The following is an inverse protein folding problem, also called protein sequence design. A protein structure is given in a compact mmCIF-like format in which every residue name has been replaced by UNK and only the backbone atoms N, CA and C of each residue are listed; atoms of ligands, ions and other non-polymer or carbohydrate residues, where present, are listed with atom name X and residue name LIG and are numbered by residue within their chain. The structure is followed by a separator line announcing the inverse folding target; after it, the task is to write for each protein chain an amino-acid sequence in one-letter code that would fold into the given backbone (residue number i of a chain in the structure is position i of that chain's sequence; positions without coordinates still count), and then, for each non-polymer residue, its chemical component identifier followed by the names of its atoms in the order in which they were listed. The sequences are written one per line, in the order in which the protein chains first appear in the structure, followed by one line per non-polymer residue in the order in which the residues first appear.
data_IF_950187836225
#
_entry.id   IF_950187836225
#
_cell.length_a   1.000
_cell.length_b   1.000
_cell.length_c   1.000
_cell.angle_alpha   90.00
_cell.angle_beta   90.00
_cell.angle_gamma   90.00
#
_symmetry.space_group_name_H-M   'P 1'
#
loop_
_entity.id
_entity.type
_entity.pdbx_description
1 polymer ?
#
# COMPACT_ATOMS: atom_id res chain seq x y z
N UNK A 1 18.03 -6.17 0.50
CA UNK A 1 18.01 -7.39 1.81
C UNK A 1 16.54 -6.58 2.47
N UNK A 2 16.33 -6.89 3.37
CA UNK A 2 15.14 -6.46 4.66
C UNK A 2 16.44 -6.02 5.75
N UNK A 3 15.77 -5.11 6.63
CA UNK A 3 16.61 -4.28 7.65
C UNK A 3 16.40 -5.12 8.69
N UNK A 4 17.44 -5.60 8.87
CA UNK A 4 17.18 -6.22 10.89
C UNK A 4 16.54 -5.33 11.46
N UNK A 5 15.69 -5.70 12.77
CA UNK A 5 14.82 -5.23 13.10
C UNK A 5 14.63 -5.69 14.34
N UNK A 6 13.85 -5.26 15.32
CA UNK A 6 14.31 -5.30 17.01
C UNK A 6 12.54 -5.37 17.22
N UNK A 7 12.47 -6.45 17.79
CA UNK A 7 10.81 -6.41 18.39
C UNK A 7 10.57 -6.45 19.85
N UNK A 8 10.09 -5.23 20.18
CA UNK A 8 10.12 -4.92 21.50
C UNK A 8 8.54 -5.69 22.12
N UNK A 9 8.43 -6.42 23.33
CA UNK A 9 7.02 -7.19 24.11
C UNK A 9 7.20 -6.40 25.44
N UNK A 10 6.20 -5.81 25.72
CA UNK A 10 5.78 -5.80 27.03
C UNK A 10 6.26 -6.90 28.25
N UNK A 11 5.53 -7.57 27.92
CA UNK A 11 6.08 -9.21 28.95
C UNK A 11 4.24 -9.54 29.26
N UNK A 12 3.48 -8.99 29.81
CA UNK A 12 2.41 -9.09 29.70
C UNK A 12 0.79 -9.03 28.91
N UNK A 13 1.25 -9.01 27.66
CA UNK A 13 0.20 -8.89 26.59
C UNK A 13 -0.31 -10.40 26.34
N UNK A 14 -1.14 -10.21 25.16
CA UNK A 14 -1.84 -11.64 25.05
C UNK A 14 -0.75 -11.88 23.54
N UNK A 15 0.04 -11.38 23.01
CA UNK A 15 0.87 -11.41 21.80
C UNK A 15 2.21 -11.69 22.45
N UNK A 16 2.40 -12.46 23.37
CA UNK A 16 3.57 -12.44 23.85
C UNK A 16 4.71 -13.22 22.79
N UNK A 17 6.13 -12.94 23.29
CA UNK A 17 7.26 -13.41 22.08
C UNK A 17 7.34 -14.75 21.37
N UNK A 18 6.60 -15.99 22.80
CA UNK A 18 6.59 -17.12 22.50
C UNK A 18 6.05 -17.34 21.08
N UNK A 19 4.53 -16.84 21.13
CA UNK A 19 3.59 -16.99 20.32
C UNK A 19 4.14 -16.31 19.43
N UNK A 20 4.54 -15.35 19.26
CA UNK A 20 5.19 -14.71 18.11
C UNK A 20 6.17 -15.37 17.07
N UNK A 21 7.04 -16.19 17.62
CA UNK A 21 8.15 -17.37 17.08
C UNK A 21 7.42 -18.40 16.51
N UNK A 22 6.54 -18.74 17.31
CA UNK A 22 5.61 -19.98 16.98
C UNK A 22 5.24 -19.72 15.66
N UNK A 23 4.67 -18.70 15.04
CA UNK A 23 3.81 -17.60 14.06
C UNK A 23 4.92 -17.45 12.99
N UNK A 24 5.88 -16.92 14.09
CA UNK A 24 7.04 -16.16 12.35
C UNK A 24 7.57 -17.64 11.65
N UNK A 25 8.02 -18.87 12.68
CA UNK A 25 8.77 -19.53 12.29
C UNK A 25 10.29 -20.02 12.24
N UNK A 26 11.04 -20.23 11.31
CA UNK A 26 12.56 -20.12 11.28
C UNK A 26 12.51 -18.66 10.55
N UNK A 27 13.80 -18.01 11.35
CA UNK A 27 14.47 -16.91 11.12
C UNK A 27 15.76 -16.18 11.62
N UNK A 28 16.60 -15.68 11.06
CA UNK A 28 17.59 -15.15 11.23
C UNK A 28 17.69 -14.61 12.63
N UNK A 29 18.61 -15.24 13.75
CA UNK A 29 18.90 -14.92 14.76
C UNK A 29 19.60 -13.32 15.02
N UNK A 30 20.43 -13.15 13.83
CA UNK A 30 21.55 -11.80 13.68
C UNK A 30 20.38 -10.55 12.89
N UNK A 31 19.48 -10.68 12.47
CA UNK A 31 18.60 -9.87 11.70
C UNK A 31 16.94 -9.80 12.35
N UNK A 32 16.95 -10.45 13.59
CA UNK A 32 15.56 -10.12 14.26
C UNK A 32 15.57 -10.67 15.72
N UNK A 33 15.64 -9.86 16.33
CA UNK A 33 15.88 -9.76 17.72
C UNK A 33 14.48 -9.50 18.58
N UNK A 34 14.40 -10.15 19.48
CA UNK A 34 13.19 -9.66 20.68
C UNK A 34 13.62 -9.65 21.83
N UNK A 35 13.04 -8.42 22.66
CA UNK A 35 13.21 -8.06 24.09
C UNK A 35 11.77 -7.89 25.06
N UNK A 36 11.16 -8.45 25.60
CA UNK A 36 11.14 -8.32 26.81
C UNK A 36 10.73 -7.41 27.74
N UNK A 37 9.93 -6.01 28.09
CA UNK A 37 10.49 -4.85 28.61
C UNK A 37 10.64 -5.54 30.23
N UNK A 38 9.73 -6.25 30.80
CA UNK A 38 9.63 -7.10 32.19
C UNK A 38 10.69 -7.84 32.69
N UNK A 39 11.38 -8.03 31.75
CA UNK A 39 12.23 -9.33 32.09
C UNK A 39 14.03 -8.82 31.81
N UNK A 40 13.87 -7.33 32.36
CA UNK A 40 15.41 -6.47 32.07
C UNK A 40 15.34 -5.39 33.05
N UNK A 41 16.08 -5.00 33.67
CA UNK A 41 15.92 -3.88 34.76
C UNK A 41 16.03 -2.81 34.04
N UNK A 42 16.65 -2.42 32.91
CA UNK A 42 16.60 -1.03 31.95
C UNK A 42 16.27 -1.37 30.79
N UNK A 43 14.96 -1.29 29.93
CA UNK A 43 14.42 -2.18 28.58
C UNK A 43 15.32 -0.71 27.38
N UNK A 44 15.26 0.36 28.23
CA UNK A 44 16.04 1.19 27.53
C UNK A 44 17.76 0.96 26.97
N UNK A 45 18.20 1.06 28.04
CA UNK A 45 20.15 0.17 27.96
C UNK A 45 20.34 -1.13 26.94
N UNK A 46 19.54 -1.80 27.11
CA UNK A 46 19.28 -3.02 26.67
C UNK A 46 18.87 -3.15 25.79
N UNK A 47 17.73 -2.18 25.05
CA UNK A 47 17.52 -2.26 23.47
C UNK A 47 18.48 -1.62 22.99
N UNK A 48 18.87 -0.27 23.48
CA UNK A 48 19.85 0.44 23.02
C UNK A 48 21.20 -0.41 22.88
N UNK A 49 21.32 -1.05 22.96
CA UNK A 49 22.36 -2.47 22.75
C UNK A 49 22.21 -3.42 21.80
N UNK A 50 20.96 -3.48 21.75
CA UNK A 50 20.69 -4.98 20.51
C UNK A 50 20.21 -3.90 19.73
N UNK A 51 19.87 -2.39 19.30
CA UNK A 51 19.80 -2.26 17.76
C UNK A 51 21.44 -1.58 17.59
N UNK A 52 22.47 -1.40 18.33
CA UNK A 52 23.89 -1.52 17.96
C UNK A 52 24.14 -2.68 17.06
N UNK A 53 23.62 -3.68 18.07
CA UNK A 53 24.23 -4.91 17.45
C UNK A 53 23.43 -5.13 15.70
N UNK A 54 22.36 -5.02 16.12
CA UNK A 54 21.52 -4.88 14.30
C UNK A 54 21.95 -3.48 13.11
N UNK A 55 22.46 -2.30 13.91
CA UNK A 55 23.30 -2.02 12.69
C UNK A 55 24.61 -2.50 12.38
N UNK A 56 25.19 -3.00 13.48
CA UNK A 56 26.53 -3.22 13.14
C UNK A 56 26.50 -4.60 12.23
N UNK A 57 25.54 -5.70 12.21
CA UNK A 57 24.98 -6.50 11.23
C UNK A 57 24.81 -5.62 10.03
N UNK A 58 23.47 -5.16 10.29
CA UNK A 58 22.90 -4.04 8.56
C UNK A 58 24.58 -3.39 7.80
N UNK A 59 25.38 -2.50 8.54
CA UNK A 59 26.38 -1.91 8.33
C UNK A 59 27.25 -3.18 7.17
N UNK A 60 27.08 -4.30 7.15
CA UNK A 60 27.99 -5.04 6.35
C UNK A 60 27.33 -5.43 5.25
N UNK A 61 26.04 -5.05 4.80
CA UNK A 61 25.50 -4.64 3.71
C UNK A 61 25.80 -3.53 2.56
N UNK A 62 26.50 -3.68 1.33
CA UNK A 62 26.50 -2.85 0.24
C UNK A 62 25.11 -2.71 -0.73
N UNK A 63 24.65 -2.18 -1.49
CA UNK A 63 23.91 -1.52 -2.48
C UNK A 63 24.82 -2.39 -3.84
N UNK A 64 24.43 -3.45 -4.58
CA UNK A 64 24.80 -3.50 -5.66
C UNK A 64 23.98 -2.90 -7.16
N UNK A 65 24.92 -2.82 -7.57
CA UNK A 65 23.97 -2.61 -9.20
C UNK A 65 22.79 -3.83 -9.39
N UNK A 66 22.24 -3.85 -10.05
CA UNK A 66 21.29 -4.72 -10.34
C UNK A 66 20.37 -3.91 -11.24
N UNK A 67 19.81 -4.92 -12.02
CA UNK A 67 18.75 -4.88 -13.21
C UNK A 67 17.71 -4.37 -12.65
N UNK A 68 16.88 -3.41 -13.00
CA UNK A 68 15.51 -2.88 -13.05
C UNK A 68 14.46 -3.97 -12.82
N UNK A 69 14.73 -4.95 -13.76
CA UNK A 69 13.72 -6.14 -13.70
C UNK A 69 13.22 -6.68 -12.18
N UNK A 70 14.53 -6.22 -11.11
CA UNK A 70 14.27 -7.16 -9.64
C UNK A 70 13.66 -5.56 -9.41
N UNK A 71 13.19 -4.80 -9.74
CA UNK A 71 12.20 -4.04 -8.87
C UNK A 71 10.50 -4.07 -9.22
N UNK A 72 10.21 -3.80 -7.57
CA UNK A 72 8.92 -3.94 -7.93
C UNK A 72 8.14 -2.30 -6.75
N UNK A 73 7.32 -2.69 -7.63
CA UNK A 73 6.20 -0.89 -7.53
C UNK A 73 4.96 -1.50 -7.63
N UNK A 74 4.47 -1.29 -5.67
CA UNK A 74 3.01 -1.07 -5.01
C UNK A 74 2.74 -0.02 -5.66
N UNK A 75 1.10 0.26 -6.43
CA UNK A 75 0.42 1.55 -6.45
C UNK A 75 -0.96 1.13 -6.13
N UNK A 76 -0.93 2.47 -5.70
CA UNK A 76 -2.11 3.19 -4.09
C UNK A 76 -2.61 4.63 -4.53
N UNK A 77 -3.58 4.57 -4.40
CA UNK A 77 -4.53 5.87 -4.20
C UNK A 77 -4.26 6.39 -2.74
N UNK A 78 -4.09 7.66 -2.83
CA UNK A 78 -3.69 8.45 -2.29
C UNK A 78 -5.11 9.52 -1.54
N UNK A 79 -5.56 9.88 -2.75
CA UNK A 79 -6.79 10.81 -2.69
C UNK A 79 -7.19 11.69 -3.69
N UNK A 80 -7.98 10.46 -4.79
CA UNK A 80 -8.37 10.95 -6.44
C UNK A 80 -9.47 12.03 -6.28
N UNK A 81 -9.02 12.90 -6.76
CA UNK A 81 -9.83 14.06 -7.53
C UNK A 81 -10.15 14.07 -9.22
N UNK A 82 -10.86 14.79 -9.46
CA UNK A 82 -10.88 15.33 -10.95
C UNK A 82 -9.73 14.91 -12.18
N UNK A 83 -8.71 15.80 -11.83
CA UNK A 83 -7.39 15.31 -12.23
C UNK A 83 -6.84 14.41 -12.22
N UNK A 84 -6.78 13.33 -11.30
CA UNK A 84 -6.48 12.15 -11.27
C UNK A 84 -6.31 11.11 -12.49
N UNK A 85 -7.60 10.94 -12.84
CA UNK A 85 -7.75 10.29 -14.27
C UNK A 85 -7.21 10.96 -15.42
N UNK A 86 -6.49 12.38 -15.47
CA UNK A 86 -6.03 12.84 -16.62
C UNK A 86 -4.80 13.14 -16.62
N UNK A 87 -4.11 12.95 -15.21
CA UNK A 87 -2.72 13.05 -15.06
C UNK A 87 -1.95 12.34 -14.09
N UNK A 88 -2.07 11.79 -13.19
CA UNK A 88 -1.56 10.91 -12.39
C UNK A 88 -1.42 9.86 -12.15
N UNK A 89 -3.12 9.00 -12.83
CA UNK A 89 -3.05 8.02 -12.83
C UNK A 89 -2.65 7.28 -14.26
N UNK A 90 -2.78 7.97 -15.01
CA UNK A 90 -2.63 7.30 -16.43
C UNK A 90 -0.83 7.68 -16.66
N UNK A 91 0.00 8.61 -16.13
CA UNK A 91 1.49 8.49 -15.45
C UNK A 91 1.75 7.22 -15.26
N UNK A 92 1.04 7.10 -13.77
CA UNK A 92 1.60 5.56 -13.25
C UNK A 92 1.21 4.45 -13.84
N UNK A 93 -0.06 4.40 -14.81
CA UNK A 93 0.03 3.34 -15.88
C UNK A 93 1.15 3.49 -16.74
N UNK A 94 2.07 4.23 -17.08
CA UNK A 94 2.56 4.32 -18.31
C UNK A 94 4.20 3.90 -17.35
N UNK A 95 4.42 4.38 -15.78
CA UNK A 95 5.49 3.89 -15.28
C UNK A 95 5.52 2.29 -15.07
N UNK A 96 3.99 1.84 -14.69
CA UNK A 96 3.74 0.51 -14.93
C UNK A 96 3.97 -0.52 -16.49
N UNK A 97 3.87 0.32 -17.22
CA UNK A 97 4.36 -0.15 -18.16
C UNK A 97 5.87 -0.69 -18.91
N UNK A 98 6.22 0.76 -18.83
CA UNK A 98 7.64 0.93 -18.51
C UNK A 98 8.60 -0.32 -17.43
N UNK A 99 8.29 -0.34 -16.28
CA UNK A 99 9.04 -1.13 -15.52
C UNK A 99 8.54 -2.53 -15.97
N UNK A 100 7.42 -2.68 -16.27
CA UNK A 100 7.30 -4.74 -17.15
C UNK A 100 7.77 -4.70 -18.37
N UNK A 101 7.68 -3.51 -19.37
CA UNK A 101 8.90 -3.33 -20.43
C UNK A 101 10.54 -3.93 -20.14
N UNK A 102 10.71 -3.32 -18.87
CA UNK A 102 12.13 -3.68 -17.95
C UNK A 102 12.06 -5.32 -17.11
N UNK A 103 11.28 -5.60 -17.00
CA UNK A 103 11.09 -7.02 -16.70
C UNK A 103 10.98 -6.87 -14.85
N UNK A 104 10.53 -5.78 -14.42
CA UNK A 104 10.19 -5.39 -13.25
C UNK A 104 8.56 -6.37 -12.76
N UNK A 105 8.36 -5.34 -11.93
CA UNK A 105 6.92 -6.32 -11.31
C UNK A 105 6.29 -4.70 -10.46
N UNK A 106 4.97 -4.78 -11.55
CA UNK A 106 3.71 -3.64 -10.79
C UNK A 106 2.65 -4.34 -10.06
N UNK A 107 2.51 -3.95 -8.92
CA UNK A 107 1.36 -4.59 -7.90
C UNK A 107 0.22 -3.46 -7.86
N UNK A 108 -1.02 -3.59 -8.45
CA UNK A 108 -2.15 -3.05 -8.28
C UNK A 108 -2.71 -3.32 -6.85
N UNK A 109 -3.17 -2.37 -6.28
CA UNK A 109 -3.78 -2.69 -5.01
C UNK A 109 -5.49 -2.12 -4.61
N UNK A 110 -6.00 -2.16 -4.05
CA UNK A 110 -7.35 -1.96 -3.13
C UNK A 110 -8.67 -2.65 -4.74
N UNK A 111 -9.14 -3.84 -4.24
CA UNK A 111 -10.21 -3.80 -4.56
C UNK A 111 -11.69 -3.28 -4.89
N UNK A 112 -11.42 -3.04 -3.81
CA UNK A 112 -13.04 -2.17 -3.81
C UNK A 112 -12.51 -0.59 -4.69
N UNK A 113 -11.99 -0.09 -5.29
CA UNK A 113 -11.83 0.61 -5.93
C UNK A 113 -11.51 0.10 -7.39
N UNK A 114 -11.71 -0.94 -7.41
CA UNK A 114 -11.63 -1.43 -9.05
C UNK A 114 -13.61 -2.27 -9.17
N UNK A 115 -14.26 -1.71 -8.72
CA UNK A 115 -15.51 -2.41 -8.48
C UNK A 115 -16.05 -1.19 -9.90
N UNK A 116 -16.82 -1.85 -10.38
CA UNK A 116 -17.19 -1.23 -12.11
C UNK A 116 -16.08 -0.87 -13.27
N UNK A 117 -14.82 -1.23 -12.90
CA UNK A 117 -14.28 -1.20 -14.04
C UNK A 117 -13.19 -2.96 -13.87
N UNK A 118 -13.73 -4.01 -13.16
CA UNK A 118 -12.93 -4.73 -13.42
C UNK A 118 -13.07 -5.81 -14.49
N UNK A 119 -14.08 -5.33 -15.66
CA UNK A 119 -13.76 -5.99 -16.19
C UNK A 119 -12.65 -5.76 -17.36
N UNK A 120 -12.16 -4.92 -17.33
CA UNK A 120 -10.87 -4.10 -17.87
C UNK A 120 -10.03 -4.97 -17.77
N UNK A 121 -9.56 -5.72 -16.05
CA UNK A 121 -8.94 -6.56 -15.44
C UNK A 121 -9.01 -7.76 -16.09
N UNK A 122 -10.28 -8.37 -16.13
CA UNK A 122 -10.28 -9.83 -16.17
C UNK A 122 -10.43 -9.67 -17.71
N UNK A 123 -10.20 -8.84 -18.96
CA UNK A 123 -10.25 -8.35 -19.90
C UNK A 123 -8.10 -8.94 -20.06
N UNK A 124 -7.73 -8.53 -19.32
CA UNK A 124 -6.09 -8.99 -19.54
C UNK A 124 -5.63 -9.86 -18.62
N UNK A 125 -6.67 -10.86 -18.33
CA UNK A 125 -6.28 -12.13 -17.28
C UNK A 125 -5.34 -12.92 -18.66
N UNK A 126 -4.01 -13.31 -18.31
CA UNK A 126 -3.25 -14.02 -19.07
C UNK A 126 -3.62 -15.53 -19.51
N UNK A 127 -4.40 -16.03 -18.98
CA UNK A 127 -5.17 -17.38 -19.25
C UNK A 127 -6.52 -17.70 -18.12
N UNK A 128 -7.33 -18.45 -18.35
CA UNK A 128 -8.79 -18.39 -17.69
C UNK A 128 -8.51 -18.88 -16.48
N UNK A 129 -6.85 -19.39 -15.70
CA UNK A 129 -7.05 -19.40 -14.19
C UNK A 129 -6.61 -18.19 -13.41
N UNK A 130 -6.21 -16.88 -14.45
CA UNK A 130 -5.88 -15.95 -13.60
C UNK A 130 -7.14 -15.05 -14.18
N UNK A 131 -8.11 -14.73 -14.86
CA UNK A 131 -9.09 -14.51 -15.28
C UNK A 131 -10.18 -15.03 -14.07
N UNK A 132 -10.24 -16.08 -13.62
CA UNK A 132 -11.21 -16.94 -12.33
C UNK A 132 -10.67 -16.18 -11.01
N UNK A 133 -9.24 -16.39 -10.91
CA UNK A 133 -8.99 -15.71 -9.65
C UNK A 133 -9.25 -13.70 -9.68
N UNK A 134 -8.73 -13.90 -10.68
CA UNK A 134 -9.40 -11.65 -10.60
C UNK A 134 -11.24 -11.74 -9.99
N UNK A 135 -12.15 -12.34 -10.84
CA UNK A 135 -13.75 -12.67 -10.77
C UNK A 135 -13.59 -13.37 -9.04
N UNK A 136 -12.91 -14.10 -8.38
CA UNK A 136 -12.98 -14.67 -7.27
C UNK A 136 -12.50 -13.95 -6.46
N UNK A 137 -11.64 -13.14 -6.33
CA UNK A 137 -10.94 -11.52 -5.85
C UNK A 137 -12.05 -10.52 -5.05
N UNK A 138 -12.89 -10.37 -6.52
CA UNK A 138 -13.32 -9.16 -6.72
C UNK A 138 -14.90 -9.34 -6.33
N UNK A 139 -15.39 -10.73 -6.24
CA UNK A 139 -16.38 -11.57 -5.88
C UNK A 139 -16.51 -11.94 -3.83
N UNK A 140 -15.43 -12.25 -3.54
CA UNK A 140 -15.57 -12.34 -2.20
C UNK A 140 -15.03 -10.83 -1.77
N UNK A 141 -14.38 -9.79 -2.19
CA UNK A 141 -14.41 -8.70 -1.34
C UNK A 141 -16.00 -7.88 -1.59
N UNK A 142 -16.94 -7.79 -2.34
CA UNK A 142 -18.40 -7.92 -2.47
C UNK A 142 -18.95 -8.33 -1.26
N UNK A 143 -18.79 -9.95 -1.14
CA UNK A 143 -19.26 -10.90 0.24
C UNK A 143 -18.82 -10.50 1.04
N UNK A 144 -17.47 -10.06 1.48
CA UNK A 144 -17.01 -9.45 2.69
C UNK A 144 -17.71 -8.20 3.32
N UNK A 145 -17.62 -7.10 2.31
CA UNK A 145 -18.91 -6.05 2.48
C UNK A 145 -19.92 -6.15 2.65
N UNK A 146 -20.78 -7.13 2.29
CA UNK A 146 -22.29 -7.43 2.50
C UNK A 146 -21.94 -8.37 3.79
N UNK A 147 -21.22 -9.13 3.99
CA UNK A 147 -21.17 -10.10 5.60
C UNK A 147 -21.16 -8.67 6.61
N UNK A 148 -20.58 -7.71 6.13
CA UNK A 148 -20.43 -6.61 7.63
C UNK A 148 -22.04 -5.51 7.52
N UNK A 149 -22.74 -5.48 6.13
CA UNK A 149 -24.23 -5.08 5.77
C UNK A 149 -23.70 -3.47 5.58
N UNK A 150 -22.16 -3.44 5.27
CA UNK A 150 -21.97 -2.40 4.44
C UNK A 150 -22.18 -2.38 2.82
N UNK A 151 -22.28 -1.20 1.94
CA UNK A 151 -22.56 -1.19 1.07
C UNK A 151 -21.61 -1.35 -0.54
N UNK A 152 -21.62 -2.30 -1.11
CA UNK A 152 -20.27 -2.39 -2.14
C UNK A 152 -20.11 -1.06 -2.89
N UNK A 153 -21.63 0.02 -3.10
CA UNK A 153 -21.45 1.08 -3.74
C UNK A 153 -20.86 2.37 -3.27
N UNK A 154 -20.71 2.53 -2.46
CA UNK A 154 -20.58 3.65 -1.66
C UNK A 154 -18.96 4.54 -1.88
N UNK A 155 -18.18 4.35 -2.71
CA UNK A 155 -16.75 4.82 -3.51
C UNK A 155 -17.60 5.83 -4.48
N UNK A 156 -17.21 6.83 -5.33
CA UNK A 156 -16.46 7.53 -4.30
C UNK A 156 -16.42 8.07 -2.73
N UNK A 157 -15.90 8.92 -2.15
CA UNK A 157 -15.94 8.98 -0.59
C UNK A 157 -16.21 10.76 -0.91
N UNK A 158 -17.34 10.95 -0.06
CA UNK A 158 -17.06 12.54 0.31
C UNK A 158 -15.90 13.68 -0.46
N UNK A 159 -15.07 13.38 0.21
CA UNK A 159 -13.85 14.22 -0.38
C UNK A 159 -13.63 14.09 -1.75
N UNK A 160 -13.30 12.70 -2.41
CA UNK A 160 -13.37 13.06 -3.71
C UNK A 160 -14.22 13.10 -4.26
N UNK A 161 -15.81 13.04 -3.79
CA UNK A 161 -16.66 14.03 -4.45
C UNK A 161 -16.70 15.02 -4.63
N UNK A 162 -16.54 15.83 -3.49
CA UNK A 162 -15.74 17.53 -3.36
C UNK A 162 -14.65 17.72 -4.76
N UNK A 163 -13.58 16.68 -5.03
CA UNK A 163 -12.44 16.69 -5.43
C UNK A 163 -12.91 16.40 -7.40
N UNK A 164 -14.11 16.16 -7.48
CA UNK A 164 -14.84 16.52 -9.17
C UNK A 164 -15.40 14.96 -9.38
N UNK A 165 -14.95 13.91 -8.30
CA UNK A 165 -15.52 12.54 -8.85
C UNK A 165 -16.60 12.46 -8.62
N UNK A 166 -17.38 11.57 -9.40
CA UNK A 166 -18.95 11.56 -9.19
C UNK A 166 -19.79 10.20 -9.69
N UNK A 167 -19.09 9.37 -10.09
CA UNK A 167 -19.02 8.40 -10.02
C UNK A 167 -18.52 7.31 -9.28
N UNK A 168 -18.82 5.75 -9.01
CA UNK A 168 -18.14 4.74 -8.84
C UNK A 168 -17.37 4.07 -9.94
N UNK A 169 -17.85 4.24 -10.97
CA UNK A 169 -17.34 4.26 -12.24
C UNK A 169 -15.87 5.09 -12.60
N UNK A 170 -16.27 6.37 -12.76
CA UNK A 170 -15.05 7.39 -12.97
C UNK A 170 -13.78 6.88 -11.93
N UNK A 171 -14.24 6.57 -10.55
CA UNK A 171 -12.99 6.41 -9.63
C UNK A 171 -12.31 5.08 -10.02
N UNK A 172 -13.16 4.09 -10.69
CA UNK A 172 -12.63 2.77 -10.28
C UNK A 172 -11.87 2.38 -11.70
N UNK A 173 -12.85 3.11 -13.07
CA UNK A 173 -11.21 3.67 -14.26
C UNK A 173 -10.14 4.06 -13.81
N UNK A 174 -9.89 5.32 -13.15
CA UNK A 174 -9.01 5.63 -12.56
C UNK A 174 -7.83 5.19 -11.70
N UNK A 175 -8.57 3.92 -10.82
CA UNK A 175 -7.63 3.16 -10.15
C UNK A 175 -7.23 2.36 -11.22
N UNK A 176 -8.03 1.42 -12.49
CA UNK A 176 -7.32 0.54 -13.11
C UNK A 176 -6.16 1.25 -13.93
N UNK A 177 -6.58 1.72 -14.42
CA UNK A 177 -5.51 3.11 -15.40
C UNK A 177 -3.81 2.95 -14.44
N UNK A 178 -4.03 2.67 -13.49
CA UNK A 178 -2.70 2.36 -12.72
C UNK A 178 -1.91 1.42 -13.25
N UNK A 179 -2.67 0.72 -13.45
CA UNK A 179 -2.15 -1.13 -13.89
C UNK A 179 -1.27 -0.99 -15.51
N UNK A 180 -1.64 0.45 -16.06
CA UNK A 180 -0.96 0.51 -17.36
C UNK A 180 -1.67 -0.66 -18.26
N UNK A 181 -1.00 -1.29 -19.46
CA UNK A 181 -1.71 -2.10 -20.59
C UNK A 181 -1.23 -3.57 -20.43
N UNK A 182 -0.64 -3.95 -19.93
CA UNK A 182 0.05 -5.33 -19.97
C UNK A 182 -0.54 -6.42 -19.18
N UNK A 183 -0.27 -7.84 -19.45
CA UNK A 183 -1.18 -8.70 -19.26
C UNK A 183 -1.04 -8.49 -17.43
N UNK A 184 -2.40 -9.04 -16.93
CA UNK A 184 -2.64 -9.55 -15.78
C UNK A 184 -1.59 -11.15 -15.41
N UNK A 185 -0.67 -10.61 -14.73
CA UNK A 185 -0.15 -12.41 -14.66
C UNK A 185 -0.60 -13.62 -13.37
N UNK A 186 -0.85 -12.46 -12.42
CA UNK A 186 -1.36 -13.34 -11.19
C UNK A 186 -2.29 -12.71 -10.11
N UNK A 187 -3.44 -13.23 -9.15
CA UNK A 187 -3.78 -12.75 -8.21
C UNK A 187 -3.46 -13.18 -7.18
N UNK A 188 -2.70 -12.26 -6.00
CA UNK A 188 -2.63 -12.29 -4.46
C UNK A 188 -3.46 -12.38 -3.49
N UNK A 189 -3.66 -13.74 -2.79
CA UNK A 189 -4.44 -13.29 -1.17
C UNK A 189 -3.39 -12.21 -0.87
N UNK A 190 -4.16 -11.50 0.42
CA UNK A 190 -3.81 -11.01 1.32
C UNK A 190 -2.63 -11.53 2.50
N UNK A 191 -1.59 -11.38 1.91
CA UNK A 191 -0.16 -11.55 3.15
C UNK A 191 0.71 -12.71 1.64
N UNK A 192 0.10 -13.56 0.54
CA UNK A 192 0.74 -14.21 -0.28
C UNK A 192 1.98 -13.60 -0.88
N UNK A 193 3.44 -14.49 -1.07
CA UNK A 193 4.30 -14.06 -1.56
C UNK A 193 3.66 -14.39 -3.23
N UNK A 194 4.70 -13.28 -3.65
CA UNK A 194 4.58 -13.74 -5.59
C UNK A 194 5.51 -14.66 -5.48
N UNK A 195 5.18 -15.66 -6.81
CA UNK A 195 6.11 -16.05 -7.16
C UNK A 195 7.55 -15.77 -7.16
N UNK A 196 8.31 -16.12 -7.09
CA UNK A 196 9.94 -15.95 -6.87
C UNK A 196 10.28 -15.80 -8.50
N UNK A 197 9.93 -16.38 -9.15
CA UNK A 197 10.07 -17.15 -10.76
C UNK A 197 9.85 -16.07 -11.65
N UNK A 198 8.89 -15.42 -11.69
CA UNK A 198 8.36 -14.09 -12.32
C UNK A 198 7.55 -13.19 -11.46
N UNK A 199 8.00 -11.84 -12.73
CA UNK A 199 7.31 -10.51 -12.12
C UNK A 199 5.31 -10.68 -12.26
N UNK A 200 4.77 -10.08 -10.92
CA UNK A 200 3.32 -11.05 -10.92
C UNK A 200 2.35 -9.30 -10.54
N UNK A 201 1.14 -8.99 -11.13
CA UNK A 201 0.61 -7.78 -10.69
C UNK A 201 0.16 -8.69 -9.12
N UNK A 202 -0.28 -8.12 -8.27
CA UNK A 202 -0.75 -8.56 -6.94
C UNK A 202 -2.20 -7.49 -6.83
N UNK A 203 -3.40 -7.91 -6.25
CA UNK A 203 -4.16 -7.40 -5.70
C UNK A 203 -4.44 -8.03 -4.14
N UNK A 204 -4.46 -7.52 -4.13
CA UNK A 204 -4.33 -7.35 -2.07
C UNK A 204 -5.74 -7.08 -1.04
N UNK A 205 -6.39 -7.50 -0.68
CA UNK A 205 -7.74 -6.95 0.42
C UNK A 205 -7.27 -6.39 1.80
N UNK A 206 -8.07 -5.64 1.94
CA UNK A 206 -7.48 -4.85 3.60
C UNK A 206 -7.78 -3.51 3.01
N UNK A 207 -7.62 -2.86 4.48
CA UNK A 207 -7.72 -1.11 4.87
C UNK A 207 -6.46 -0.67 4.06
N UNK A 208 -6.26 0.44 3.99
CA UNK A 208 -5.22 1.61 3.43
C UNK A 208 -3.73 1.17 3.68
N UNK A 209 -3.65 1.01 5.51
CA UNK A 209 -2.20 0.28 6.03
C UNK A 209 -2.12 -0.86 5.76
N UNK A 210 -2.91 -2.07 5.87
CA UNK A 210 -2.63 -3.35 5.86
C UNK A 210 -1.95 -3.77 4.44
N UNK A 211 -2.70 -3.13 3.58
CA UNK A 211 -2.26 -3.14 2.17
C UNK A 211 -0.67 -2.88 2.10
N UNK A 212 -0.22 -1.48 2.31
CA UNK A 212 0.82 -1.62 2.12
C UNK A 212 2.07 -2.59 2.94
N UNK A 213 1.35 -2.83 4.04
CA UNK A 213 2.19 -4.06 4.49
C UNK A 213 2.71 -5.15 3.80
N UNK A 214 1.33 -5.68 2.91
CA UNK A 214 1.44 -6.74 1.84
C UNK A 214 2.38 -6.37 0.84
N UNK A 215 2.59 -5.43 0.80
CA UNK A 215 3.73 -4.69 -0.62
C UNK A 215 5.11 -4.62 -0.15
N UNK A 216 5.46 -4.60 1.18
CA UNK A 216 6.61 -4.86 1.82
C UNK A 216 7.48 -6.48 2.29
N UNK A 217 6.29 -7.58 2.02
CA UNK A 217 6.34 -8.61 2.15
C UNK A 217 7.21 -9.61 1.14
N UNK A 218 7.18 -8.22 -0.22
CA UNK A 218 8.25 -9.08 -1.42
C UNK A 218 9.86 -8.77 -0.96
N UNK A 219 10.48 -10.30 -1.26
CA UNK A 219 11.93 -9.81 -1.13
C UNK A 219 12.61 -8.86 -2.11
N UNK A 220 11.80 -8.15 -3.12
CA UNK A 220 12.41 -7.27 -4.19
C UNK A 220 13.03 -5.91 -3.71
N UNK A 221 13.79 -4.74 -4.15
CA UNK A 221 13.95 -3.44 -3.81
C UNK A 221 12.43 -2.99 -4.09
N UNK A 222 11.54 -2.23 -2.95
CA UNK A 222 9.96 -1.76 -3.14
C UNK A 222 10.30 -0.10 -3.12
N UNK A 223 9.05 0.19 -4.04
CA UNK A 223 8.52 1.62 -4.31
C UNK A 223 7.38 1.83 -4.02
N UNK A 224 6.64 2.31 -3.16
CA UNK A 224 5.19 2.89 -3.08
C UNK A 224 4.46 3.94 -3.93
N UNK A 225 4.13 3.69 -4.98
CA UNK A 225 3.42 5.13 -5.44
C UNK A 225 1.81 5.76 -4.89
N UNK A 226 2.21 6.81 -4.32
CA UNK A 226 0.80 7.36 -4.31
C UNK A 226 0.41 8.41 -4.99
N UNK A 227 -1.36 8.40 -5.74
CA UNK A 227 -1.43 9.30 -6.23
C UNK A 227 -2.53 10.46 -5.91
N UNK A 228 -3.17 11.42 -6.27
CA UNK A 228 -4.21 12.11 -6.00
C UNK A 228 -3.66 13.45 -4.82
N UNK A 229 -4.70 13.66 -4.09
CA UNK A 229 -4.45 15.01 -3.13
C UNK A 229 -3.47 14.59 -1.78
N UNK A 230 -2.78 13.33 -1.97
CA UNK A 230 -2.03 13.24 -0.73
C UNK A 230 -2.74 12.99 0.78
N UNK A 231 -2.36 11.43 1.37
CA UNK A 231 -1.87 11.28 2.55
C UNK A 231 -0.34 11.95 3.26
N UNK A 232 -0.74 11.72 4.31
CA UNK A 232 0.80 11.63 5.45
C UNK A 232 1.21 10.44 5.22
N UNK A 233 0.75 9.41 5.18
CA UNK A 233 0.71 8.44 4.78
C UNK A 233 2.03 7.59 4.34
N UNK A 234 2.89 6.84 4.78
CA UNK A 234 4.12 6.09 4.05
C UNK A 234 3.95 4.60 4.89
N UNK A 235 4.69 3.60 4.42
CA UNK A 235 4.85 2.33 4.74
C UNK A 235 6.32 2.37 5.11
N UNK A 236 6.77 1.16 5.67
CA UNK A 236 8.33 0.65 5.89
C UNK A 236 9.09 0.87 4.83
N UNK A 237 8.51 0.73 3.39
CA UNK A 237 9.34 1.18 2.20
C UNK A 237 9.20 2.58 1.68
N UNK A 238 10.55 2.66 0.75
CA UNK A 238 9.97 3.97 0.17
C UNK A 238 8.61 4.33 -0.98
N UNK A 239 8.13 5.63 -0.26
CA UNK A 239 6.88 5.78 -0.59
C UNK A 239 6.81 7.25 -1.22
N UNK A 240 6.65 6.97 -2.58
CA UNK A 240 6.71 8.36 -3.75
C UNK A 240 5.57 8.88 -3.80
N UNK A 241 5.14 10.06 -3.28
CA UNK A 241 3.75 10.59 -3.79
C UNK A 241 3.46 11.58 -4.69
N UNK A 242 2.98 11.32 -5.50
CA UNK A 242 2.71 11.99 -6.88
C UNK A 242 0.97 13.10 -6.52
N UNK A 243 1.05 14.04 -6.87
CA UNK A 243 -0.26 15.07 -7.05
C UNK A 243 -0.42 15.12 -8.11
N UNK A 244 -1.93 15.15 -8.30
CA UNK A 244 -2.76 15.30 -10.15
C UNK A 244 -2.73 17.36 -10.52
N UNK A 245 -2.29 17.74 -9.71
CA UNK A 245 -2.14 18.98 -9.92
C UNK A 245 -1.19 19.93 -9.34
N UNK A 246 -0.96 21.01 -9.89
CA UNK A 246 0.52 22.14 -9.38
C UNK A 246 0.01 22.42 -8.06
N UNK A 247 -1.20 23.13 -7.97
CA UNK A 247 -1.56 23.27 -6.21
C UNK A 247 -1.27 22.71 -5.50
N UNK A 248 -1.68 21.64 -5.56
CA UNK A 248 -1.15 20.65 -4.31
C UNK A 248 0.21 20.52 -3.99
N UNK A 249 0.38 20.28 -5.24
CA UNK A 249 2.15 20.37 -5.21
C UNK A 249 3.07 21.33 -4.90
N UNK A 250 2.69 22.47 -5.08
CA UNK A 250 3.00 23.56 -4.61
C UNK A 250 2.71 23.80 -3.08
N UNK A 251 1.19 23.45 -2.87
CA UNK A 251 1.08 23.72 -1.10
C UNK A 251 1.65 23.12 -0.42
N UNK A 252 1.60 21.36 -0.80
CA UNK A 252 2.11 20.54 0.37
C UNK A 252 3.35 19.66 -0.36
N UNK A 253 4.59 20.91 -0.21
CA UNK A 253 6.21 20.75 -0.64
C UNK A 253 6.57 19.86 0.29
N UNK A 254 6.46 19.59 1.03
CA UNK A 254 7.01 18.85 1.93
C UNK A 254 6.12 17.11 1.87
N UNK A 255 5.61 16.71 1.14
CA UNK A 255 4.80 15.47 0.78
C UNK A 255 4.92 15.25 -0.03
N UNK A 256 4.78 15.94 -1.41
CA UNK A 256 4.74 15.73 -2.59
C UNK A 256 5.66 15.62 -3.04
N UNK A 257 6.55 14.35 -3.47
CA UNK A 257 7.65 13.90 -4.40
C UNK A 257 7.48 14.27 -5.76
N UNK A 258 6.63 14.27 -6.71
CA UNK A 258 6.06 14.21 -7.96
C UNK A 258 5.16 15.05 -8.24
N UNK A 259 5.04 16.12 -9.49
CA UNK A 259 4.18 16.79 -9.63
C UNK A 259 3.67 16.59 -11.03
N UNK A 260 2.17 15.89 -11.53
CA UNK A 260 1.91 15.66 -12.56
C UNK A 260 0.77 16.50 -13.09
N UNK A 261 0.89 17.23 -12.10
CA UNK A 261 -0.68 18.36 -12.78
C UNK A 261 0.23 18.97 -13.77
N UNK A 262 1.26 19.16 -14.13
CA UNK A 262 2.07 19.96 -15.18
C UNK A 262 1.57 19.08 -16.77
N UNK A 263 1.06 18.16 -16.56
CA UNK A 263 0.89 17.26 -17.85
C UNK A 263 -0.46 18.03 -18.35
N UNK A 264 -1.53 18.85 -17.50
CA UNK A 264 -2.54 19.40 -17.36
C UNK A 264 -1.78 20.99 -17.84
N UNK A 265 -0.88 21.21 -17.59
CA UNK A 265 -0.43 22.58 -18.42
C UNK A 265 0.72 22.62 -19.48
N UNK A 266 0.35 21.52 -19.94
CA UNK A 266 0.56 21.08 -21.59
C UNK A 266 2.21 20.53 -21.57
N UNK A 267 2.21 19.81 -20.45
CA UNK A 267 3.75 18.85 -20.61
C UNK A 267 3.14 17.60 -21.35
N UNK A 268 4.21 17.08 -22.03
CA UNK A 268 3.93 15.62 -22.54
C UNK A 268 3.68 14.25 -21.72
N UNK A 269 2.82 13.58 -21.48
CA UNK A 269 3.07 12.62 -20.25
C UNK A 269 4.08 11.82 -20.82
N UNK A 270 4.57 11.74 -21.85
CA UNK A 270 5.82 10.61 -22.03
C UNK A 270 7.13 11.27 -21.12
N UNK A 271 7.24 13.19 -21.57
CA UNK A 271 8.60 13.89 -20.77
C UNK A 271 8.43 13.79 -19.43
N UNK A 272 6.90 13.57 -18.75
CA UNK A 272 6.57 13.47 -17.42
C UNK A 272 6.81 11.96 -16.51
N UNK A 273 6.64 11.01 -17.46
CA UNK A 273 7.25 9.42 -17.86
C UNK A 273 8.73 9.58 -17.77
N UNK A 274 9.13 10.14 -18.15
CA UNK A 274 10.48 9.52 -18.15
C UNK A 274 11.48 10.18 -17.11
N UNK A 275 10.88 11.43 -16.52
CA UNK A 275 10.87 12.12 -15.11
C UNK A 275 10.82 11.20 -14.36
N UNK A 276 9.36 10.69 -13.68
CA UNK A 276 9.16 10.24 -13.10
C UNK A 276 9.82 8.97 -12.71
N UNK A 277 10.23 7.95 -14.15
CA UNK A 277 10.91 6.71 -13.80
C UNK A 277 11.90 7.32 -13.38
N UNK A 278 12.94 7.87 -13.91
CA UNK A 278 14.44 8.24 -13.41
C UNK A 278 14.24 8.28 -11.87
N UNK A 279 13.22 8.97 -11.69
CA UNK A 279 13.35 9.35 -10.05
C UNK A 279 13.10 7.81 -9.02
N UNK A 280 12.07 7.19 -9.89
CA UNK A 280 12.02 5.64 -9.08
C UNK A 280 12.82 5.11 -9.09
N UNK A 281 13.59 5.14 -9.89
CA UNK A 281 15.33 4.36 -10.19
C UNK A 281 16.26 4.91 -9.40
N UNK A 282 16.28 6.92 -8.80
CA UNK A 282 17.06 7.29 -8.17
C UNK A 282 16.56 6.79 -6.84
N UNK A 283 15.43 6.79 -5.88
CA UNK A 283 14.81 6.33 -4.83
C UNK A 283 15.32 4.91 -4.59
N UNK A 284 15.07 4.03 -5.75
CA UNK A 284 15.08 2.34 -5.10
C UNK A 284 16.86 2.32 -5.19
N UNK A 285 17.73 2.98 -6.28
CA UNK A 285 19.23 2.99 -5.87
C UNK A 285 19.65 3.80 -4.51
N UNK A 286 18.53 4.42 -3.63
CA UNK A 286 19.20 5.25 -2.67
C UNK A 286 20.08 6.28 -2.91
N UNK A 287 19.29 6.93 -4.25
CA UNK A 287 20.42 8.32 -4.49
C UNK A 287 19.63 9.17 -4.07
N UNK A 288 18.40 8.95 -4.00
CA UNK A 288 17.55 10.00 -3.25
C UNK A 288 16.43 9.44 -2.42
N UNK A 289 16.00 9.87 -1.46
CA UNK A 289 15.56 9.69 -0.39
C UNK A 289 13.83 10.20 -0.98
N UNK A 290 12.76 9.52 -0.85
CA UNK A 290 11.25 10.03 -0.60
C UNK A 290 11.14 10.88 0.66
N UNK A 291 9.98 12.02 0.64
CA UNK A 291 9.72 12.62 1.33
C UNK A 291 9.19 11.83 2.87
N UNK A 292 8.87 10.65 2.80
CA UNK A 292 8.29 10.16 3.57
C UNK A 292 9.19 9.71 4.07
N UNK A 293 10.09 8.56 3.86
CA UNK A 293 11.80 8.53 4.31
C UNK A 293 12.29 9.89 5.15
N UNK A 294 12.48 10.99 4.09
CA UNK A 294 12.77 12.47 4.72
C UNK A 294 12.04 12.77 6.08
N UNK A 295 11.09 12.10 6.20
CA UNK A 295 9.96 13.11 7.73
C UNK A 295 9.95 11.38 8.81
N UNK A 296 10.57 10.34 8.20
CA UNK A 296 10.54 9.76 9.20
C UNK A 296 9.66 8.91 9.52
N UNK A 297 8.55 8.43 8.56
CA UNK A 297 7.30 8.36 8.42
C UNK A 297 7.65 6.68 7.84
N UNK A 298 6.96 5.51 8.80
CA UNK A 298 6.67 4.44 9.00
C UNK A 298 6.21 4.10 9.57
N UNK A 299 4.42 4.11 9.28
CA UNK A 299 3.15 3.74 9.91
C UNK A 299 3.11 2.13 9.02
N UNK A 300 2.70 1.64 10.84
CA UNK A 300 2.44 0.29 10.40
C UNK A 300 0.20 -0.04 10.70
N UNK A 301 0.36 -0.51 10.59
CA UNK A 301 -0.83 -1.16 10.60
C UNK A 301 -1.74 -3.04 10.68
N UNK A 302 -2.23 -3.17 12.01
CA UNK A 302 -2.55 -4.71 11.86
C UNK A 302 -3.75 -4.98 11.80
N UNK A 303 -4.20 -6.12 10.54
CA UNK A 303 -5.72 -5.93 10.50
C UNK A 303 -6.32 -6.96 11.52
N UNK A 304 -7.39 -6.12 11.79
CA UNK A 304 -8.03 -7.04 12.90
C UNK A 304 -9.65 -7.15 12.46
N UNK A 305 -10.24 -8.17 12.48
CA UNK A 305 -11.52 -8.59 11.29
C UNK A 305 -12.57 -8.40 12.80
N UNK A 306 -12.07 -8.28 14.09
CA UNK A 306 -12.82 -8.04 15.17
C UNK A 306 -13.48 -6.62 15.30
N UNK A 307 -12.78 -5.86 14.42
CA UNK A 307 -12.84 -4.33 15.15
C UNK A 307 -13.91 -3.66 14.71
N UNK A 308 -14.49 -4.11 13.37
CA UNK A 308 -16.01 -4.06 12.90
C UNK A 308 -17.20 -4.39 13.53
N UNK A 309 -17.09 -5.63 14.24
CA UNK A 309 -18.11 -6.22 15.59
C UNK A 309 -18.39 -5.23 17.08
N UNK A 310 -16.80 -4.86 17.54
CA UNK A 310 -17.46 -3.77 18.48
C UNK A 310 -17.94 -2.31 17.97
N UNK A 311 -17.42 -1.78 17.09
CA UNK A 311 -18.51 -0.36 16.78
C UNK A 311 -19.82 -0.77 16.30
N UNK A 312 -20.88 -1.92 16.09
CA UNK A 312 -21.81 -2.17 15.84
C UNK A 312 -22.28 -2.27 16.87
N UNK A 313 -22.18 -3.10 18.01
CA UNK A 313 -22.33 -3.41 19.44
C UNK A 313 -22.66 -2.28 19.95
N UNK A 314 -21.67 -1.18 20.34
CA UNK A 314 -21.68 -0.22 20.38
C UNK A 314 -22.76 0.56 19.99
N UNK A 315 -22.86 0.71 18.68
CA UNK A 315 -23.81 1.47 18.20
C UNK A 315 -25.18 0.97 18.30
N UNK A 316 -25.53 -0.20 18.46
CA UNK A 316 -27.04 -0.61 18.69
C UNK A 316 -27.23 -0.98 20.10
N UNK A 317 -26.31 -0.90 21.10
CA UNK A 317 -26.10 -0.64 22.39
C UNK A 317 -26.49 1.02 22.38
N UNK A 318 -26.35 1.75 21.73
CA UNK A 318 -26.14 3.58 22.63
C UNK A 318 -27.82 3.69 21.58
N UNK A 319 -28.16 3.22 20.55
CA UNK A 319 -29.29 3.20 19.80
C UNK A 319 -30.48 2.76 20.28
N UNK A 320 -30.50 1.96 20.65
CA UNK A 320 -31.45 1.09 21.94
C UNK A 320 -31.90 1.92 23.15
N UNK A 321 -30.54 2.33 24.09
CA UNK A 321 -30.80 3.32 24.98
C UNK A 321 -31.33 4.51 24.58
N UNK A 322 -31.26 5.51 23.42
CA UNK A 322 -32.09 6.30 22.83
C UNK A 322 -33.50 6.17 22.82
N UNK A 323 -33.32 5.59 22.12
CA UNK A 323 -34.54 4.74 21.59
C UNK A 323 -35.88 4.60 22.84
N UNK A 324 -35.30 3.76 23.83
CA UNK A 324 -35.75 3.73 25.07
C UNK A 324 -36.06 4.89 26.16
N UNK A 325 -35.31 5.80 25.46
CA UNK A 325 -35.12 7.51 26.39
C UNK A 325 -36.07 8.10 26.15
N UNK A 326 -36.68 7.87 24.50
CA UNK A 326 -37.50 8.81 23.92
C UNK A 326 -39.05 8.19 24.14
N UNK A 327 -39.19 6.91 24.76
CA UNK A 327 -40.47 6.27 24.53
C UNK A 327 -40.91 6.47 25.78
N UNK A 328 -39.76 6.79 26.73
CA UNK A 328 -40.33 7.38 28.42
C UNK A 328 -40.37 8.91 28.89
N UNK A 329 -40.03 9.78 27.80
CA UNK A 329 -40.31 11.32 27.88
C UNK A 329 -41.65 11.50 26.74
#
# INVERSE_FOLDING_TARGET
MPAPFLVLSLGCENNQVSLMKDVIGDYDPDRVKFLVCQDVEDEIEAGTAIVKELCAYASQFHRQPCDASLLTIGLKCGGSDGFSGITANPLVGEISNRLIAAGGTSILTEVPEMFGAETLLMNRARNQEVFDKTVGLINHFKEYFMSYGEKINENPSPGNKAGGITTLEDKSLGCVQKGGRALVEDVLAYGDRGNEERPQPAAGTGERFSRLQCLSRCRSPYVTVYDGTGHAVACPVPTIKISSNSHLAGFKRNWIDFNAGTIAEGESREAAADRLFQYILDVASGRVHAKSEALDKHELAIFKKRSYFIRRECNEHTRRDVAEQERND
#
